data_IF_011974125754
#
_entry.id   IF_011974125754
#
_cell.length_a   1.000
_cell.length_b   1.000
_cell.length_c   1.000
_cell.angle_alpha   90.00
_cell.angle_beta   90.00
_cell.angle_gamma   90.00
#
_symmetry.space_group_name_H-M   'P 1'
#
loop_
_entity.id
_entity.type
_entity.pdbx_description
1 polymer ?
#
# COMPACT_ATOMS: atom_id res chain seq x y z
N UNK A 1 -1.82 25.13 -0.09
CA UNK A 1 -2.05 24.73 1.44
C UNK A 1 -0.66 24.12 1.60
N UNK A 2 -1.27 24.41 3.73
CA UNK A 2 0.08 23.82 4.18
C UNK A 2 -0.72 22.58 4.73
N UNK A 3 -0.10 21.50 5.03
CA UNK A 3 -0.60 20.00 5.20
C UNK A 3 0.55 19.19 6.69
N UNK A 4 -0.22 18.89 7.27
CA UNK A 4 0.63 18.57 8.50
C UNK A 4 0.12 16.74 8.22
N UNK A 5 0.62 15.90 7.46
CA UNK A 5 0.63 14.37 7.91
C UNK A 5 0.82 13.92 9.45
N UNK A 6 -0.37 12.90 9.74
CA UNK A 6 -0.02 12.56 10.79
C UNK A 6 -0.17 10.84 10.49
N UNK A 7 1.02 9.66 11.11
CA UNK A 7 0.95 8.50 10.96
C UNK A 7 1.48 7.87 12.12
N UNK A 8 1.48 6.06 12.08
CA UNK A 8 2.13 5.62 13.44
C UNK A 8 3.37 5.52 13.32
N UNK A 9 4.07 5.37 12.04
CA UNK A 9 5.70 5.09 12.04
C UNK A 9 5.71 5.93 10.61
N UNK A 10 6.84 5.98 10.32
CA UNK A 10 7.43 6.41 8.47
C UNK A 10 8.81 5.77 8.57
N UNK A 11 9.05 4.39 8.99
CA UNK A 11 10.51 4.28 8.45
C UNK A 11 10.11 3.77 6.77
N UNK A 12 11.16 4.46 6.14
CA UNK A 12 11.08 3.41 5.22
C UNK A 12 10.86 1.60 4.45
N UNK A 13 9.89 1.58 3.45
CA UNK A 13 10.11 0.20 3.48
C UNK A 13 9.64 -0.81 4.25
N UNK A 14 9.21 0.10 5.73
CA UNK A 14 8.80 -0.85 6.79
C UNK A 14 7.26 -0.85 7.47
N UNK A 15 6.60 0.88 6.97
CA UNK A 15 5.55 0.93 7.23
C UNK A 15 4.52 1.28 5.92
N UNK A 16 4.18 0.22 5.09
CA UNK A 16 2.90 0.62 4.34
C UNK A 16 2.36 2.08 4.01
N UNK A 17 1.84 2.73 5.12
CA UNK A 17 1.07 3.98 5.65
C UNK A 17 1.79 4.79 5.52
N UNK A 18 3.61 4.88 6.16
CA UNK A 18 4.33 5.69 6.19
C UNK A 18 4.55 6.00 4.83
N UNK A 19 5.35 5.03 4.04
CA UNK A 19 5.78 5.02 2.44
C UNK A 19 4.61 5.73 1.78
N UNK A 20 3.45 5.70 1.39
CA UNK A 20 2.21 6.11 1.20
C UNK A 20 2.11 7.59 1.86
N UNK A 21 2.41 8.23 2.90
CA UNK A 21 2.15 9.18 3.18
C UNK A 21 3.48 10.12 3.25
N UNK A 22 4.66 9.55 3.02
CA UNK A 22 5.77 10.63 2.56
C UNK A 22 5.80 10.62 1.07
N UNK A 23 5.41 9.70 0.40
CA UNK A 23 5.19 9.69 -1.33
C UNK A 23 4.27 10.62 -1.59
N UNK A 24 3.10 10.59 -0.89
CA UNK A 24 1.77 11.83 -1.10
C UNK A 24 2.29 12.94 -0.79
N UNK A 25 3.35 13.38 0.41
CA UNK A 25 3.36 14.62 0.75
C UNK A 25 4.33 15.41 -0.32
N UNK A 26 5.53 13.98 -0.92
CA UNK A 26 6.72 14.65 -1.56
C UNK A 26 6.04 15.13 -2.88
N UNK A 27 5.09 14.31 -3.56
CA UNK A 27 4.09 14.92 -4.47
C UNK A 27 3.62 15.87 -4.56
N UNK A 28 2.68 16.69 -3.00
CA UNK A 28 2.07 17.43 -3.13
C UNK A 28 3.03 18.43 -2.86
N UNK A 29 4.23 18.94 -2.56
CA UNK A 29 5.35 19.45 -2.36
C UNK A 29 5.85 19.92 -3.93
N UNK A 30 5.94 18.99 -4.54
CA UNK A 30 6.37 19.16 -6.56
C UNK A 30 5.04 19.77 -6.99
N UNK A 31 4.14 19.60 -6.21
CA UNK A 31 2.77 20.40 -6.97
C UNK A 31 2.50 22.26 -6.35
N UNK A 32 3.60 22.76 -5.59
CA UNK A 32 3.75 23.92 -5.03
C UNK A 32 2.87 23.96 -3.76
N UNK A 33 3.06 22.75 -2.92
CA UNK A 33 2.22 22.47 -1.41
C UNK A 33 3.18 22.61 -0.62
N UNK A 34 2.85 22.67 0.53
CA UNK A 34 4.02 22.47 2.00
C UNK A 34 3.51 21.31 2.48
N UNK A 35 3.64 20.14 2.44
CA UNK A 35 3.25 19.30 3.10
C UNK A 35 4.76 18.45 3.81
N UNK A 36 4.09 18.20 5.01
CA UNK A 36 5.12 17.77 5.93
C UNK A 36 4.58 16.47 6.90
N UNK A 37 5.68 15.65 7.91
CA UNK A 37 5.03 14.45 8.05
C UNK A 37 5.39 14.38 9.62
N UNK A 38 4.60 13.70 10.36
CA UNK A 38 4.91 13.38 12.07
C UNK A 38 4.64 11.43 11.88
N UNK A 39 5.54 10.89 12.50
CA UNK A 39 5.61 9.67 12.68
C UNK A 39 5.31 9.51 14.20
N UNK A 40 4.38 9.57 14.55
CA UNK A 40 3.48 10.32 16.24
C UNK A 40 3.94 8.64 17.57
N UNK A 41 3.58 7.55 16.09
CA UNK A 41 4.20 6.14 17.64
C UNK A 41 5.09 5.00 16.40
N UNK A 42 6.43 5.71 16.20
CA UNK A 42 6.74 5.21 15.77
C UNK A 42 7.97 4.20 16.25
N UNK A 43 7.21 2.53 16.23
CA UNK A 43 8.19 1.63 16.57
C UNK A 43 9.60 1.10 16.01
N UNK A 44 10.00 1.94 15.23
CA UNK A 44 11.25 1.12 14.35
C UNK A 44 12.55 2.32 15.03
N UNK A 45 12.17 3.41 15.32
CA UNK A 45 13.29 4.66 15.70
C UNK A 45 13.29 4.20 17.09
N UNK A 46 15.05 3.75 17.17
CA UNK A 46 15.80 3.56 18.45
C UNK A 46 16.14 5.37 19.16
N UNK A 47 16.27 6.17 17.99
CA UNK A 47 16.21 7.38 19.46
C UNK A 47 15.16 7.89 19.97
N UNK A 48 15.13 8.59 20.72
CA UNK A 48 13.51 8.96 21.23
C UNK A 48 12.83 9.76 20.33
N UNK A 49 13.58 11.06 19.49
CA UNK A 49 12.78 11.62 18.50
C UNK A 49 13.90 11.87 17.46
N UNK A 50 13.60 11.98 16.05
CA UNK A 50 14.54 12.64 15.32
C UNK A 50 13.79 13.39 14.27
N UNK A 51 14.02 14.50 13.56
CA UNK A 51 13.91 15.59 12.74
C UNK A 51 14.82 15.39 11.77
N UNK A 52 14.48 15.13 10.29
CA UNK A 52 15.10 15.09 9.41
C UNK A 52 14.52 14.78 8.52
N UNK A 53 15.09 15.28 7.13
CA UNK A 53 14.03 15.32 5.93
C UNK A 53 13.92 13.84 5.69
N UNK A 54 13.15 13.06 4.95
CA UNK A 54 12.90 11.83 4.31
C UNK A 54 13.13 12.05 2.60
N UNK A 55 13.32 11.23 2.05
CA UNK A 55 13.96 10.93 0.15
C UNK A 55 12.65 10.39 -0.26
N UNK A 56 11.69 10.62 -0.87
CA UNK A 56 10.97 9.80 -2.11
C UNK A 56 11.81 10.54 -3.61
N UNK A 57 12.44 9.37 -3.93
CA UNK A 57 13.47 10.02 -5.28
C UNK A 57 14.40 11.15 -4.67
N UNK A 58 13.96 11.82 -5.49
CA UNK A 58 15.07 13.21 -5.36
C UNK A 58 13.94 13.95 -4.26
N UNK A 59 12.63 14.21 -4.47
CA UNK A 59 12.44 15.11 -3.43
C UNK A 59 12.44 14.71 -1.87
N UNK A 60 12.52 15.98 -0.98
CA UNK A 60 12.63 15.76 -0.02
C UNK A 60 10.89 16.12 1.04
N UNK A 61 10.70 15.64 1.66
CA UNK A 61 9.84 16.07 3.06
C UNK A 61 10.32 15.98 3.97
N UNK A 62 9.83 16.98 4.87
CA UNK A 62 10.29 17.16 6.23
C UNK A 62 9.70 16.22 6.78
N UNK A 63 10.32 15.48 8.24
CA UNK A 63 9.63 14.52 8.70
C UNK A 63 9.94 14.92 10.29
N UNK A 64 9.29 14.16 11.28
CA UNK A 64 9.28 14.75 12.60
C UNK A 64 8.45 13.09 13.19
N UNK A 65 9.85 12.13 13.68
CA UNK A 65 9.64 10.74 13.94
C UNK A 65 9.60 10.83 15.37
N UNK A 66 8.83 10.21 16.16
CA UNK A 66 8.23 10.09 17.64
C UNK A 66 8.52 8.54 17.91
N UNK A 67 9.66 7.97 18.92
CA UNK A 67 9.77 7.06 19.60
C UNK A 67 8.56 6.27 19.90
N UNK A 68 8.08 5.12 20.12
CA UNK A 68 7.23 4.17 21.31
C UNK A 68 8.02 3.89 22.54
N UNK A 69 9.20 4.51 22.90
CA UNK A 69 10.10 4.71 23.75
C UNK A 69 9.95 5.79 24.94
N UNK A 70 9.12 7.01 24.02
CA UNK A 70 8.86 8.29 25.03
C UNK A 70 7.25 7.80 25.54
N UNK A 71 6.98 8.78 26.79
CA UNK A 71 5.83 9.00 27.19
C UNK A 71 4.66 9.56 26.10
N UNK A 72 3.37 8.85 26.18
CA UNK A 72 2.40 9.81 25.58
C UNK A 72 2.47 11.43 25.17
N UNK A 73 2.69 11.59 26.42
CA UNK A 73 2.88 12.85 27.07
C UNK A 73 3.88 14.26 25.92
N UNK A 74 4.68 13.76 26.14
CA UNK A 74 6.25 13.68 25.79
C UNK A 74 6.27 14.17 24.17
N UNK A 75 5.65 13.01 23.59
CA UNK A 75 5.18 12.76 22.05
C UNK A 75 4.35 13.66 21.59
N UNK A 76 3.10 14.06 22.55
CA UNK A 76 2.29 14.99 21.91
C UNK A 76 2.71 16.20 22.20
N UNK A 77 3.63 16.97 23.41
CA UNK A 77 4.27 18.13 23.57
C UNK A 77 5.05 18.61 22.13
N UNK A 78 6.03 17.69 21.61
CA UNK A 78 6.94 17.79 20.47
C UNK A 78 6.14 17.54 19.44
N UNK A 79 4.68 17.13 19.20
CA UNK A 79 4.07 16.97 17.66
C UNK A 79 3.29 18.61 18.15
N UNK A 80 2.84 19.06 18.99
CA UNK A 80 2.11 19.98 19.14
C UNK A 80 3.13 21.63 18.75
N UNK A 81 4.41 21.13 18.94
CA UNK A 81 5.71 22.37 19.23
C UNK A 81 5.82 22.32 17.40
N UNK A 82 6.05 21.16 16.74
CA UNK A 82 6.50 21.11 15.59
C UNK A 82 5.02 21.68 14.39
N UNK A 83 3.48 21.11 15.32
CA UNK A 83 2.27 21.71 14.59
C UNK A 83 2.40 23.30 14.72
N UNK A 84 2.54 24.09 15.44
CA UNK A 84 2.79 25.30 15.81
C UNK A 84 3.77 26.16 15.41
N UNK A 85 4.86 25.35 14.43
CA UNK A 85 5.90 26.24 14.39
C UNK A 85 5.59 26.09 12.68
N UNK A 86 5.23 25.24 11.88
CA UNK A 86 4.48 24.72 10.66
C UNK A 86 3.27 25.75 10.53
N UNK A 87 2.28 26.24 11.76
CA UNK A 87 1.08 26.32 11.55
C UNK A 87 0.58 25.90 10.04
N UNK A 88 -0.04 25.13 10.22
CA UNK A 88 -0.67 24.29 8.72
C UNK A 88 -1.97 24.54 8.58
N UNK A 89 -2.61 24.86 7.58
CA UNK A 89 -4.33 25.06 6.96
C UNK A 89 -5.15 23.59 7.34
N UNK A 90 -3.93 22.35 7.12
CA UNK A 90 -4.97 21.00 7.71
C UNK A 90 -3.99 20.35 8.47
N UNK A 91 -4.75 19.41 9.50
CA UNK A 91 -3.99 18.33 9.79
C UNK A 91 -4.62 16.70 9.19
N UNK A 92 -3.76 16.21 8.21
CA UNK A 92 -4.49 14.61 7.56
C UNK A 92 -3.88 13.52 8.78
N UNK A 93 -5.10 12.89 9.65
CA UNK A 93 -4.43 11.32 10.11
C UNK A 93 -4.73 10.76 9.34
N UNK A 94 -3.46 9.83 8.54
CA UNK A 94 -3.26 8.50 8.32
C UNK A 94 -3.63 7.48 9.07
N UNK A 95 -5.21 7.06 9.07
CA UNK A 95 -5.16 6.19 10.35
C UNK A 95 -5.19 4.50 10.16
N UNK A 96 -4.29 4.25 11.05
CA UNK A 96 -4.67 2.68 10.57
C UNK A 96 -4.36 2.04 12.50
N UNK A 97 -5.50 1.68 13.17
CA UNK A 97 -5.47 1.24 13.76
C UNK A 97 -4.62 0.28 14.73
N UNK A 98 -3.95 -0.96 14.56
CA UNK A 98 -2.66 -1.79 14.71
C UNK A 98 -1.39 -0.87 14.62
N UNK A 99 -1.25 0.09 13.95
CA UNK A 99 -0.14 1.33 13.96
C UNK A 99 -0.11 2.07 15.10
N UNK A 100 -1.46 2.02 16.36
CA UNK A 100 -1.18 2.88 17.31
C UNK A 100 -1.92 2.06 18.30
N UNK A 101 -1.68 0.44 18.24
CA UNK A 101 -2.34 0.01 19.24
C UNK A 101 -2.56 -1.40 18.43
N UNK A 102 -2.24 -2.80 19.54
CA UNK A 102 -1.28 -4.04 19.36
C UNK A 102 -2.68 -4.51 18.98
N UNK A 103 -4.48 -4.63 19.60
CA UNK A 103 -5.50 -5.28 19.20
C UNK A 103 -6.15 -4.00 17.64
N UNK A 104 -5.85 -3.52 17.75
CA UNK A 104 -6.08 -2.65 17.23
C UNK A 104 -7.29 -1.39 17.89
N UNK A 105 -6.68 -1.40 18.99
CA UNK A 105 -7.93 -0.58 20.21
C UNK A 105 -7.54 0.68 20.14
N UNK A 106 -7.05 2.02 19.73
CA UNK A 106 -6.84 2.86 20.41
C UNK A 106 -7.54 4.31 20.80
N UNK A 107 -8.19 3.65 22.09
CA UNK A 107 -9.34 4.64 22.68
C UNK A 107 -8.93 6.22 23.01
N UNK A 108 -7.67 6.04 23.14
CA UNK A 108 -7.20 7.77 23.44
C UNK A 108 -6.78 8.24 22.45
N UNK A 109 -6.16 7.49 21.12
CA UNK A 109 -6.16 8.38 20.12
C UNK A 109 -6.24 9.84 19.61
N UNK A 110 -7.98 9.58 19.48
CA UNK A 110 -8.94 10.73 18.97
C UNK A 110 -8.88 11.69 20.06
N UNK A 111 -8.96 12.11 21.07
CA UNK A 111 -8.60 13.12 21.93
C UNK A 111 -6.93 13.54 21.80
N UNK A 112 -6.38 13.03 21.52
CA UNK A 112 -4.83 13.36 21.16
C UNK A 112 -4.55 14.00 19.60
N UNK A 113 -5.02 13.60 18.64
CA UNK A 113 -5.50 14.31 17.32
C UNK A 113 -6.70 15.32 17.47
N UNK A 114 -7.51 15.34 18.16
CA UNK A 114 -8.49 16.30 18.72
C UNK A 114 -7.26 17.37 19.36
N UNK A 115 -6.55 17.36 20.14
CA UNK A 115 -5.82 18.25 21.16
C UNK A 115 -5.07 19.06 19.80
N UNK A 116 -3.96 18.19 19.29
CA UNK A 116 -3.46 18.61 18.12
C UNK A 116 -4.07 19.24 16.86
N UNK A 117 -5.35 18.74 16.51
CA UNK A 117 -5.75 20.03 15.69
C UNK A 117 -6.83 21.29 16.04
N UNK A 118 -6.78 21.39 17.51
CA UNK A 118 -7.84 22.54 17.64
C UNK A 118 -8.39 23.63 16.73
N UNK A 119 -6.98 23.89 16.61
CA UNK A 119 -7.25 25.69 15.66
C UNK A 119 -6.71 24.97 14.13
N UNK A 120 -6.63 24.06 13.99
CA UNK A 120 -6.60 23.69 12.33
C UNK A 120 -7.81 22.41 11.47
N UNK A 121 -8.11 22.62 10.32
CA UNK A 121 -8.96 21.67 10.07
C UNK A 121 -8.29 20.47 9.94
N UNK A 122 -9.60 19.03 9.89
CA UNK A 122 -9.22 17.96 10.49
C UNK A 122 -9.56 17.14 9.10
N UNK A 123 -8.91 16.59 8.50
CA UNK A 123 -8.87 15.40 7.54
C UNK A 123 -8.42 13.91 8.37
N UNK A 124 -9.09 12.77 8.11
CA UNK A 124 -8.85 11.63 8.10
C UNK A 124 -9.08 10.41 7.56
N UNK A 125 -7.60 10.33 6.91
CA UNK A 125 -7.80 8.60 5.41
C UNK A 125 -7.76 7.48 6.62
N UNK A 126 -9.09 6.94 6.58
CA UNK A 126 -8.81 5.68 7.22
C UNK A 126 -8.35 4.31 6.28
N UNK A 127 -7.07 3.63 6.14
CA UNK A 127 -6.53 2.91 5.07
C UNK A 127 -7.40 1.52 5.92
N UNK A 128 -7.35 0.99 7.10
CA UNK A 128 -7.99 0.25 7.53
C UNK A 128 -9.16 0.49 8.38
N UNK A 129 -10.21 -0.51 8.57
CA UNK A 129 -11.53 -0.28 9.17
C UNK A 129 -10.98 -1.74 10.66
N UNK A 130 -12.14 -2.07 10.65
CA UNK A 130 -12.03 -3.21 11.52
C UNK A 130 -12.01 -4.45 11.00
N UNK A 131 -11.82 -5.64 11.53
CA UNK A 131 -11.56 -7.17 11.09
C UNK A 131 -12.70 -6.89 10.22
N UNK A 132 -12.23 -7.87 8.96
CA UNK A 132 -13.50 -7.82 7.74
C UNK A 132 -13.97 -9.34 7.77
N UNK A 133 -13.33 -10.67 7.89
CA UNK A 133 -13.66 -12.05 8.31
C UNK A 133 -13.00 -12.42 9.35
N UNK A 134 -14.08 -12.22 9.91
CA UNK A 134 -13.67 -12.92 11.72
C UNK A 134 -14.27 -14.60 11.84
N UNK A 135 -12.98 -15.47 11.69
CA UNK A 135 -13.34 -16.50 12.08
C UNK A 135 -13.34 -17.59 12.89
N UNK A 136 -13.09 -16.54 14.60
CA UNK A 136 -13.74 -17.38 15.97
C UNK A 136 -14.67 -16.20 16.21
N UNK A 137 -15.04 -16.57 17.40
CA UNK A 137 -15.81 -16.19 18.58
C UNK A 137 -15.13 -14.41 19.16
N UNK A 138 -14.13 -14.76 19.32
CA UNK A 138 -12.83 -14.37 20.26
C UNK A 138 -12.89 -12.84 18.73
N UNK A 139 -12.47 -13.38 17.72
CA UNK A 139 -12.08 -12.23 16.16
C UNK A 139 -13.59 -11.73 16.12
N UNK A 140 -14.80 -12.03 16.12
CA UNK A 140 -16.61 -11.52 16.40
C UNK A 140 -16.16 -10.34 17.62
N UNK A 141 -16.01 -10.64 18.56
CA UNK A 141 -15.91 -10.03 19.69
C UNK A 141 -15.21 -8.72 19.67
N UNK A 142 -13.92 -8.99 18.96
CA UNK A 142 -13.09 -7.48 18.82
C UNK A 142 -13.06 -7.01 17.69
N UNK A 143 -13.88 -7.36 16.20
CA UNK A 143 -14.28 -7.07 15.46
C UNK A 143 -15.46 -5.84 15.79
N UNK A 144 -16.33 -5.80 16.55
CA UNK A 144 -17.64 -5.46 17.42
C UNK A 144 -16.68 -4.09 18.29
N UNK A 145 -15.36 -4.49 18.87
CA UNK A 145 -14.83 -3.10 19.42
C UNK A 145 -14.50 -2.53 18.63
N UNK A 146 -13.74 -2.83 17.41
CA UNK A 146 -12.94 -2.28 16.75
C UNK A 146 -14.25 -1.65 15.84
N UNK A 147 -15.30 -1.86 15.74
CA UNK A 147 -16.34 -1.11 14.92
C UNK A 147 -16.38 0.26 15.75
N UNK A 148 -16.92 -0.15 17.53
CA UNK A 148 -17.20 0.49 18.32
C UNK A 148 -15.96 1.98 18.15
N UNK A 149 -15.00 1.54 18.51
CA UNK A 149 -14.02 2.30 18.53
C UNK A 149 -14.09 3.68 16.83
N UNK A 150 -13.74 2.95 16.10
CA UNK A 150 -13.50 3.62 15.01
C UNK A 150 -14.81 4.35 15.12
N UNK A 151 -16.50 4.49 15.49
CA UNK A 151 -17.08 5.04 15.25
C UNK A 151 -16.95 6.22 16.49
N UNK A 152 -16.33 5.97 18.02
CA UNK A 152 -16.22 6.63 19.04
C UNK A 152 -14.92 7.71 18.28
N UNK A 153 -14.06 7.28 17.55
CA UNK A 153 -12.93 8.13 16.94
C UNK A 153 -13.57 9.35 16.43
N UNK A 154 -14.42 8.93 15.36
CA UNK A 154 -14.70 10.19 14.14
C UNK A 154 -15.50 10.68 14.91
N UNK A 155 -16.56 10.47 16.34
CA UNK A 155 -17.90 11.64 16.93
C UNK A 155 -16.41 12.18 17.62
N UNK A 156 -15.49 11.87 18.35
CA UNK A 156 -14.59 12.46 19.07
C UNK A 156 -13.65 13.68 18.18
N UNK A 157 -13.34 13.11 17.54
CA UNK A 157 -12.43 14.07 16.19
C UNK A 157 -12.67 14.95 15.42
N UNK A 158 -14.30 14.78 15.04
CA UNK A 158 -15.06 15.95 13.99
C UNK A 158 -14.37 16.01 12.77
N UNK A 159 -13.59 15.38 12.56
CA UNK A 159 -13.25 15.51 10.76
C UNK A 159 -14.21 15.74 10.18
N UNK A 160 -13.73 17.24 9.40
CA UNK A 160 -14.13 17.74 8.35
C UNK A 160 -13.99 17.01 6.85
N UNK A 161 -12.79 16.20 6.52
CA UNK A 161 -13.12 15.24 5.48
C UNK A 161 -12.72 14.06 5.99
N UNK A 162 -13.77 12.99 5.38
CA UNK A 162 -12.91 11.44 6.07
C UNK A 162 -12.84 10.94 4.41
N UNK A 163 -11.51 10.37 4.05
CA UNK A 163 -10.98 9.46 3.28
C UNK A 163 -11.06 8.18 3.06
N UNK A 164 -11.57 7.01 2.48
CA UNK A 164 -10.78 5.96 2.53
C UNK A 164 -10.51 4.61 1.07
N UNK A 165 -9.65 4.43 1.06
CA UNK A 165 -8.95 3.59 0.05
C UNK A 165 -9.55 2.71 -1.10
N UNK A 166 -11.00 2.36 -0.40
CA UNK A 166 -11.16 1.47 -1.33
C UNK A 166 -12.89 1.53 -1.10
N UNK A 167 -13.75 1.23 -2.08
CA UNK A 167 -15.58 1.39 -1.91
C UNK A 167 -15.79 0.57 -0.82
N UNK A 168 -15.25 -0.30 -0.64
CA UNK A 168 -15.80 -1.46 0.48
C UNK A 168 -15.64 -0.88 1.67
N UNK A 169 -14.83 0.22 2.22
CA UNK A 169 -14.14 0.89 3.46
C UNK A 169 -15.71 1.83 3.48
N UNK A 170 -15.83 2.62 2.22
CA UNK A 170 -17.02 3.61 2.29
C UNK A 170 -18.30 2.75 2.26
N UNK A 171 -19.01 1.85 1.83
CA UNK A 171 -19.75 0.97 2.56
C UNK A 171 -20.12 1.05 4.02
N UNK A 172 -18.63 0.33 4.70
CA UNK A 172 -18.65 -0.02 6.05
C UNK A 172 -18.93 1.45 7.03
N UNK A 173 -18.49 2.41 6.37
CA UNK A 173 -18.63 3.76 7.12
C UNK A 173 -20.23 4.19 6.71
N UNK A 174 -20.80 3.82 5.67
CA UNK A 174 -22.02 4.50 5.19
C UNK A 174 -22.72 3.29 6.41
N UNK A 175 -22.72 2.23 6.92
CA UNK A 175 -23.38 1.77 7.74
C UNK A 175 -23.19 1.78 8.84
N UNK A 176 -22.36 2.89 9.03
CA UNK A 176 -22.43 3.72 10.76
C UNK A 176 -23.25 4.98 10.63
N UNK A 177 -23.69 5.46 9.10
CA UNK A 177 -23.92 6.77 9.15
C UNK A 177 -22.72 7.81 8.80
N UNK A 178 -21.60 7.53 8.56
CA UNK A 178 -20.85 8.28 8.21
C UNK A 178 -20.54 8.51 6.34
N UNK A 179 -20.45 9.79 6.12
CA UNK A 179 -19.93 10.25 4.57
C UNK A 179 -18.35 9.76 4.74
N UNK A 180 -17.83 9.11 3.42
CA UNK A 180 -16.84 8.85 3.46
C UNK A 180 -16.48 9.14 2.29
N UNK A 181 -15.63 9.77 1.35
CA UNK A 181 -15.02 10.26 0.22
C UNK A 181 -13.84 9.18 -0.29
N UNK A 182 -14.14 8.26 -1.59
CA UNK A 182 -12.67 7.34 -1.92
C UNK A 182 -11.21 8.32 -2.07
N UNK A 183 -10.33 8.25 -1.55
CA UNK A 183 -9.10 8.49 -2.42
C UNK A 183 -8.05 7.13 -2.69
N UNK A 184 -7.90 7.32 -3.79
CA UNK A 184 -7.05 6.09 -4.63
C UNK A 184 -5.91 5.69 -3.99
N UNK A 185 -5.21 4.63 -3.90
CA UNK A 185 -4.08 4.43 -3.37
C UNK A 185 -3.47 4.23 -4.97
N UNK A 186 -2.03 4.60 -4.52
CA UNK A 186 -0.81 4.41 -5.70
C UNK A 186 -0.13 3.33 -5.11
N UNK A 187 1.06 3.19 -6.29
CA UNK A 187 1.75 1.84 -6.22
C UNK A 187 2.61 2.25 -4.88
N UNK A 188 3.31 1.01 -4.32
CA UNK A 188 4.53 1.21 -3.24
C UNK A 188 6.11 1.74 -4.16
N UNK A 189 6.05 1.36 -5.11
CA UNK A 189 7.13 1.11 -6.15
C UNK A 189 6.98 2.74 -7.29
N UNK A 190 8.00 3.62 -7.21
CA UNK A 190 7.53 4.55 -8.67
C UNK A 190 8.07 3.98 -9.47
N UNK A 191 7.08 4.48 -10.46
CA UNK A 191 7.57 4.30 -11.99
C UNK A 191 8.86 5.33 -12.40
N UNK A 192 10.11 4.60 -12.42
CA UNK A 192 11.03 4.86 -12.72
C UNK A 192 10.99 4.71 -14.22
N UNK A 193 11.15 5.71 -15.12
CA UNK A 193 11.63 5.71 -16.90
C UNK A 193 12.66 5.67 -16.93
N UNK A 194 13.18 4.33 -17.33
CA UNK A 194 14.45 3.92 -18.03
C UNK A 194 14.58 3.97 -19.37
N UNK A 195 15.77 4.63 -19.64
CA UNK A 195 15.63 4.86 -21.38
C UNK A 195 15.59 3.25 -21.73
N UNK A 196 14.29 3.12 -22.59
CA UNK A 196 13.82 2.00 -22.86
C UNK A 196 14.45 1.36 -24.41
N UNK A 197 15.58 1.85 -24.32
CA UNK A 197 16.87 1.07 -24.85
C UNK A 197 17.28 -0.43 -24.08
N UNK A 198 16.43 -0.85 -23.23
CA UNK A 198 16.56 -2.49 -23.18
C UNK A 198 15.94 -3.29 -24.05
N UNK A 199 16.86 -3.71 -24.89
CA UNK A 199 16.30 -4.64 -25.88
C UNK A 199 15.77 -5.84 -25.31
N UNK A 200 14.00 -5.77 -25.59
CA UNK A 200 13.63 -7.37 -24.99
C UNK A 200 14.16 -8.06 -26.31
N UNK A 201 14.90 -8.82 -26.28
CA UNK A 201 15.58 -9.84 -27.08
C UNK A 201 14.36 -10.55 -27.92
N UNK A 202 13.99 -10.08 -29.21
CA UNK A 202 12.80 -10.81 -29.88
C UNK A 202 12.83 -12.31 -29.84
N UNK A 203 13.71 -12.63 -29.17
CA UNK A 203 13.77 -14.34 -29.61
C UNK A 203 14.05 -14.92 -28.06
N UNK A 204 13.66 -14.71 -27.07
CA UNK A 204 13.51 -15.01 -25.93
C UNK A 204 12.46 -15.96 -25.27
N UNK A 205 12.37 -17.23 -25.92
CA UNK A 205 11.41 -17.92 -25.27
C UNK A 205 10.91 -17.79 -23.49
N UNK A 206 11.95 -17.59 -22.81
CA UNK A 206 11.93 -17.99 -22.06
C UNK A 206 10.43 -16.78 -21.30
N UNK A 207 9.65 -17.27 -20.15
CA UNK A 207 8.64 -16.57 -19.52
C UNK A 207 8.94 -16.10 -18.09
N UNK A 208 9.29 -14.95 -17.83
CA UNK A 208 9.19 -13.89 -16.70
C UNK A 208 8.05 -13.55 -15.65
N UNK A 209 8.19 -14.63 -15.00
CA UNK A 209 7.12 -13.83 -13.59
C UNK A 209 7.87 -13.58 -12.10
N UNK A 210 7.11 -12.47 -11.93
CA UNK A 210 7.36 -11.97 -10.63
C UNK A 210 6.47 -11.87 -9.85
N UNK A 211 7.08 -12.52 -8.81
CA UNK A 211 6.47 -12.79 -7.32
C UNK A 211 7.22 -11.16 -6.18
N UNK A 212 5.98 -10.83 -6.03
CA UNK A 212 6.79 -9.22 -4.84
C UNK A 212 5.27 -9.48 -3.99
N UNK A 213 6.05 -9.11 -2.47
CA UNK A 213 5.54 -9.14 -1.61
C UNK A 213 5.52 -10.65 -0.65
N UNK A 214 4.87 -10.61 0.44
CA UNK A 214 4.82 -11.47 1.57
C UNK A 214 4.43 -12.88 1.05
N UNK A 215 4.99 -14.08 1.39
CA UNK A 215 4.89 -15.61 0.75
C UNK A 215 3.43 -15.76 0.74
N UNK A 216 3.20 -16.76 -0.01
CA UNK A 216 1.13 -17.29 -0.24
C UNK A 216 1.20 -18.21 0.88
N UNK A 217 0.04 -17.86 1.43
CA UNK A 217 -0.62 -18.93 2.14
C UNK A 217 -1.28 -19.77 0.87
N UNK A 218 -1.06 -21.62 2.32
CA UNK A 218 -1.02 -22.76 1.35
C UNK A 218 -2.49 -22.78 0.13
N UNK A 219 -3.62 -22.18 0.25
CA UNK A 219 -4.47 -22.16 -0.77
C UNK A 219 -4.45 -21.73 -1.81
N UNK A 220 -3.78 -20.42 -1.36
CA UNK A 220 -3.07 -19.78 -2.29
C UNK A 220 -1.74 -20.08 -3.72
N UNK A 221 -1.11 -20.92 -2.65
CA UNK A 221 0.46 -21.51 -2.98
C UNK A 221 -0.37 -22.81 -3.92
N UNK A 222 -1.10 -23.41 -3.09
CA UNK A 222 -1.52 -24.64 -4.54
C UNK A 222 -2.19 -24.37 -5.65
N UNK A 223 -2.48 -23.16 -5.98
CA UNK A 223 -3.19 -23.20 -7.03
C UNK A 223 -2.40 -22.33 -8.15
N UNK A 224 -1.29 -21.48 -7.34
CA UNK A 224 -0.57 -20.64 -8.10
C UNK A 224 0.34 -22.54 -8.74
N UNK A 225 0.87 -23.00 -7.79
CA UNK A 225 1.52 -24.23 -8.78
C UNK A 225 1.10 -25.02 -9.20
N UNK A 226 -0.56 -25.64 -9.36
CA UNK A 226 -1.35 -26.00 -9.98
C UNK A 226 -1.26 -25.22 -11.60
N UNK A 227 -1.57 -24.03 -11.40
CA UNK A 227 -1.61 -23.28 -12.64
C UNK A 227 -0.10 -23.20 -13.31
N UNK A 228 0.75 -23.10 -12.72
CA UNK A 228 2.46 -23.17 -13.50
C UNK A 228 2.58 -24.78 -13.91
N UNK A 229 1.83 -25.62 -13.32
CA UNK A 229 2.20 -26.96 -13.67
C UNK A 229 1.44 -27.56 -15.23
N UNK A 230 -0.11 -26.82 -15.33
CA UNK A 230 -0.41 -26.80 -16.03
C UNK A 230 -0.36 -25.75 -17.55
N UNK A 231 -0.07 -24.75 -17.57
CA UNK A 231 0.94 -24.15 -18.07
C UNK A 231 2.23 -24.78 -18.59
N UNK A 232 3.39 -25.11 -18.11
CA UNK A 232 4.34 -25.56 -18.08
C UNK A 232 4.53 -27.12 -18.97
N UNK A 233 2.87 -27.98 -18.90
CA UNK A 233 2.90 -29.04 -19.41
C UNK A 233 2.13 -28.56 -20.63
N UNK A 234 1.45 -27.59 -21.09
CA UNK A 234 1.16 -27.19 -22.34
C UNK A 234 1.97 -26.62 -23.10
N UNK A 235 3.04 -25.47 -22.45
CA UNK A 235 3.86 -25.20 -23.47
C UNK A 235 5.30 -25.45 -22.97
N UNK A 236 6.12 -25.92 -23.85
CA UNK A 236 7.39 -26.40 -23.47
C UNK A 236 8.56 -25.22 -23.79
N UNK A 237 8.68 -23.93 -22.87
CA UNK A 237 9.10 -22.84 -22.74
C UNK A 237 10.14 -22.65 -21.28
N UNK A 238 11.33 -22.36 -20.95
CA UNK A 238 11.72 -21.77 -19.65
C UNK A 238 10.82 -21.08 -19.62
N UNK A 239 10.65 -21.44 -18.29
CA UNK A 239 9.91 -20.40 -16.91
C UNK A 239 11.42 -19.65 -16.14
N UNK A 240 11.42 -18.47 -15.56
CA UNK A 240 11.55 -17.49 -14.64
C UNK A 240 11.09 -17.20 -13.80
N UNK A 241 10.95 -17.32 -12.23
CA UNK A 241 10.53 -16.96 -11.17
C UNK A 241 11.16 -15.93 -10.58
N UNK A 242 11.07 -14.82 -10.36
CA UNK A 242 11.95 -14.06 -9.74
C UNK A 242 11.14 -13.38 -8.37
N UNK A 243 11.46 -13.67 -7.44
CA UNK A 243 11.01 -13.63 -6.03
C UNK A 243 11.57 -12.69 -5.33
N UNK A 244 10.44 -10.90 -4.97
CA UNK A 244 11.05 -10.17 -3.90
C UNK A 244 10.10 -10.45 -2.60
N UNK A 245 10.66 -10.92 -1.85
CA UNK A 245 10.15 -11.22 -0.65
C UNK A 245 11.19 -11.02 0.43
N UNK A 246 10.87 -10.26 2.02
CA UNK A 246 11.87 -10.59 3.21
C UNK A 246 12.22 -11.91 3.21
N UNK A 247 13.56 -12.35 3.79
CA UNK A 247 13.83 -13.16 3.77
C UNK A 247 13.31 -14.09 5.48
N UNK A 248 12.63 -15.21 4.93
CA UNK A 248 11.68 -15.98 5.80
C UNK A 248 11.31 -17.48 5.78
N UNK A 249 11.57 -18.14 6.71
CA UNK A 249 11.39 -19.54 7.17
C UNK A 249 10.20 -19.92 5.72
N UNK A 250 8.92 -19.36 5.57
CA UNK A 250 7.86 -18.67 4.72
C UNK A 250 8.65 -19.17 3.54
N UNK A 251 9.21 -18.09 2.94
CA UNK A 251 9.84 -17.81 1.61
C UNK A 251 10.66 -18.90 1.45
N UNK A 252 11.47 -19.89 2.59
CA UNK A 252 12.42 -20.73 1.88
C UNK A 252 11.33 -22.01 1.64
N UNK A 253 10.02 -21.98 2.34
CA UNK A 253 9.19 -22.93 2.43
C UNK A 253 8.34 -22.83 0.36
N UNK A 254 8.65 -21.54 0.25
CA UNK A 254 7.56 -21.33 -0.62
C UNK A 254 8.66 -21.31 -2.03
N UNK A 255 9.83 -21.28 -1.91
CA UNK A 255 10.95 -21.60 -2.95
C UNK A 255 10.81 -23.33 -3.48
N UNK A 256 10.92 -23.85 -1.99
CA UNK A 256 10.99 -25.51 -2.28
C UNK A 256 9.82 -26.12 -2.49
N UNK A 257 9.10 -25.88 -2.45
CA UNK A 257 7.56 -26.47 -3.03
C UNK A 257 7.08 -25.85 -4.42
N UNK A 258 7.90 -24.57 -4.73
CA UNK A 258 8.13 -24.07 -6.20
C UNK A 258 9.00 -25.25 -6.94
N UNK A 259 9.92 -24.99 -6.65
CA UNK A 259 11.02 -26.18 -7.05
C UNK A 259 10.99 -27.94 -6.75
N UNK A 260 10.34 -28.42 -5.87
CA UNK A 260 10.05 -29.60 -6.05
C UNK A 260 8.92 -30.27 -7.36
N UNK A 261 7.96 -29.28 -6.95
CA UNK A 261 6.52 -29.14 -8.00
C UNK A 261 6.49 -29.03 -9.53
N UNK A 262 7.53 -28.29 -10.10
CA UNK A 262 8.10 -27.96 -11.23
C UNK A 262 9.78 -28.37 -11.20
N UNK A 263 9.86 -29.34 -10.49
CA UNK A 263 11.61 -29.89 -10.89
C UNK A 263 11.22 -30.95 -12.33
N UNK A 264 10.32 -31.57 -13.01
CA UNK A 264 10.11 -31.92 -14.50
C UNK A 264 10.29 -31.24 -15.81
N UNK A 265 10.27 -29.65 -15.25
CA UNK A 265 9.98 -28.33 -16.37
C UNK A 265 11.48 -27.55 -16.28
N UNK A 266 11.94 -26.46 -16.87
CA UNK A 266 12.90 -26.25 -17.48
C UNK A 266 12.29 -24.40 -16.63
N UNK A 267 12.86 -24.89 -14.67
CA UNK A 267 12.44 -23.78 -14.12
C UNK A 267 13.84 -22.92 -13.75
N UNK A 268 13.92 -21.72 -13.88
CA UNK A 268 14.93 -20.85 -12.79
C UNK A 268 14.33 -19.97 -11.59
N UNK A 269 14.44 -20.33 -10.44
CA UNK A 269 13.75 -19.35 -9.49
C UNK A 269 15.43 -18.35 -9.08
N UNK A 270 14.83 -17.09 -9.20
CA UNK A 270 15.70 -15.95 -8.69
C UNK A 270 15.01 -15.27 -7.11
N UNK A 271 15.61 -15.90 -6.00
CA UNK A 271 15.06 -14.69 -4.40
C UNK A 271 16.37 -14.08 -4.00
N UNK A 272 15.63 -12.58 -4.50
CA UNK A 272 16.60 -11.25 -4.56
C UNK A 272 16.23 -10.67 -2.90
N UNK A 273 15.51 -11.14 -2.05
CA UNK A 273 15.18 -10.88 -0.92
C UNK A 273 14.32 -9.56 -0.51
N UNK A 274 15.11 -8.57 -0.18
CA UNK A 274 15.03 -6.93 -0.78
C UNK A 274 15.39 -6.64 -1.80
N UNK A 275 14.91 -6.17 -2.22
CA UNK A 275 15.59 -5.32 -3.64
C UNK A 275 15.13 -3.93 -3.48
N UNK A 276 16.10 -3.07 -4.60
CA UNK A 276 15.92 -1.57 -4.19
C UNK A 276 14.57 -1.18 -5.49
N UNK A 277 13.99 -0.13 -4.99
CA UNK A 277 13.15 0.40 -5.49
C UNK A 277 13.73 1.11 -7.02
N UNK A 278 14.48 1.29 -7.83
CA UNK A 278 15.12 1.03 -9.11
C UNK A 278 15.01 -0.85 -10.11
N UNK A 279 15.27 -1.85 -8.69
CA UNK A 279 15.69 -3.01 -9.43
C UNK A 279 13.81 -3.50 -9.65
N UNK A 280 12.88 -3.20 -8.53
CA UNK A 280 11.75 -3.37 -8.59
C UNK A 280 11.01 -2.56 -9.28
N UNK A 281 10.86 -1.71 -10.19
CA UNK A 281 10.93 -0.62 -11.02
C UNK A 281 10.99 -1.44 -12.44
N UNK A 282 12.32 -2.18 -12.46
CA UNK A 282 13.05 -2.77 -13.64
C UNK A 282 12.48 -4.03 -14.16
N UNK A 283 12.19 -4.70 -12.20
CA UNK A 283 11.42 -6.33 -12.26
C UNK A 283 9.75 -5.75 -13.25
N UNK A 284 9.43 -4.76 -12.92
CA UNK A 284 7.84 -4.69 -13.37
C UNK A 284 8.20 -4.07 -15.05
N UNK A 285 8.68 -3.42 -15.10
CA UNK A 285 8.78 -3.47 -16.71
C UNK A 285 9.46 -4.37 -17.59
N UNK A 286 10.37 -5.49 -17.15
CA UNK A 286 10.72 -6.35 -17.66
C UNK A 286 10.00 -8.03 -17.85
N UNK A 287 9.11 -8.19 -17.01
CA UNK A 287 8.88 -9.28 -16.26
C UNK A 287 7.49 -9.78 -17.42
N UNK A 288 6.93 -10.33 -17.62
CA UNK A 288 5.64 -10.70 -18.16
C UNK A 288 4.49 -10.40 -17.62
N UNK A 289 4.34 -11.01 -16.49
CA UNK A 289 3.61 -10.95 -15.17
C UNK A 289 3.82 -10.68 -14.04
N UNK A 290 2.88 -10.14 -13.40
CA UNK A 290 2.99 -10.26 -11.72
C UNK A 290 2.20 -10.94 -11.07
N UNK A 291 2.34 -11.17 -9.96
CA UNK A 291 1.60 -11.82 -9.18
C UNK A 291 1.15 -11.03 -8.01
N UNK A 292 -0.29 -11.40 -8.19
CA UNK A 292 -1.20 -10.79 -6.87
C UNK A 292 -2.08 -11.68 -6.01
N UNK A 293 -1.79 -11.89 -4.43
CA UNK A 293 -3.17 -12.33 -3.54
C UNK A 293 -3.73 -11.60 -2.91
N UNK A 294 -4.34 -10.45 -3.38
CA UNK A 294 -4.86 -9.54 -3.12
C UNK A 294 -6.63 -9.87 -3.44
N UNK A 295 -7.30 -10.30 -2.50
CA UNK A 295 -9.09 -10.43 -3.27
C UNK A 295 -9.16 -8.93 -3.70
N UNK A 296 -10.02 -9.61 -5.13
CA UNK A 296 -10.82 -8.69 -5.75
C UNK A 296 -10.89 -7.34 -5.18
N UNK A 297 -12.27 -7.21 -4.48
CA UNK A 297 -12.67 -5.72 -3.65
C UNK A 297 -11.55 -5.35 -2.59
N UNK A 298 -10.48 -5.62 -2.40
CA UNK A 298 -9.34 -5.51 -1.64
C UNK A 298 -8.43 -4.72 -2.44
N UNK A 299 -8.05 -5.05 -4.12
CA UNK A 299 -7.36 -4.80 -4.75
C UNK A 299 -6.48 -3.50 -4.84
N UNK A 300 -7.44 -2.89 -4.70
CA UNK A 300 -7.13 -1.24 -4.07
C UNK A 300 -6.34 -0.65 -2.86
N UNK A 301 -5.99 -1.45 -1.79
CA UNK A 301 -5.41 -1.43 -0.55
C UNK A 301 -3.82 -2.31 -0.86
N UNK A 302 -3.57 -2.98 -1.99
CA UNK A 302 -2.54 -3.46 -2.20
C UNK A 302 -1.76 -2.38 -3.42
N UNK A 303 -0.89 -2.16 -2.68
CA UNK A 303 0.22 -0.84 -2.91
C UNK A 303 1.17 -2.00 -3.94
N UNK A 304 1.72 -2.94 -4.31
CA UNK A 304 2.38 -4.07 -5.09
C UNK A 304 1.59 -4.15 -5.96
N UNK A 305 0.22 -4.58 -5.90
CA UNK A 305 -0.35 -4.65 -7.38
C UNK A 305 -0.69 -4.00 -8.33
N UNK A 306 -0.93 -2.65 -7.22
CA UNK A 306 -1.07 -1.11 -7.85
C UNK A 306 0.49 -0.57 -8.81
N UNK A 307 1.59 -1.17 -8.70
CA UNK A 307 2.72 -0.57 -8.77
C UNK A 307 3.33 -1.59 -9.54
N UNK A 308 2.22 -2.63 -9.69
CA UNK A 308 2.50 -3.78 -11.31
C UNK A 308 1.57 -3.04 -12.11
N UNK A 309 0.68 -2.24 -12.17
CA UNK A 309 -0.78 -2.04 -12.93
C UNK A 309 -0.08 -0.36 -13.31
N UNK A 310 0.82 0.26 -12.33
CA UNK A 310 1.10 1.37 -13.13
C UNK A 310 2.38 1.64 -13.77
N UNK A 311 3.22 0.15 -13.84
CA UNK A 311 4.32 0.09 -14.84
C UNK A 311 3.69 -0.48 -15.77
N UNK A 312 2.33 -1.27 -16.26
CA UNK A 312 2.10 -1.92 -17.44
C UNK A 312 1.82 -2.98 -17.47
N UNK A 313 2.34 -3.81 -16.27
CA UNK A 313 2.42 -4.91 -16.12
C UNK A 313 1.02 -5.93 -15.61
N UNK A 314 1.30 -6.92 -16.80
CA UNK A 314 -0.20 -7.53 -16.95
C UNK A 314 -0.30 -8.50 -15.27
N UNK A 315 -1.13 -8.93 -14.45
CA UNK A 315 -1.25 -9.41 -13.19
C UNK A 315 -1.93 -9.95 -13.25
N UNK A 316 -1.80 -11.62 -12.63
CA UNK A 316 -3.03 -12.63 -12.26
C UNK A 316 -3.09 -12.32 -11.10
N UNK A 317 -4.89 -12.66 -10.98
CA UNK A 317 -5.42 -12.19 -9.83
C UNK A 317 -6.60 -13.19 -9.92
N UNK A 318 -6.27 -14.32 -9.42
CA UNK A 318 -7.22 -15.63 -9.57
C UNK A 318 -8.33 -15.82 -9.36
N UNK A 319 -8.92 -14.56 -8.56
CA UNK A 319 -10.48 -14.71 -8.04
C UNK A 319 -11.05 -13.08 -8.77
N UNK A 320 -10.27 -12.92 -9.93
CA UNK A 320 -10.77 -11.62 -10.86
C UNK A 320 -12.07 -12.03 -11.84
N UNK A 321 -13.20 -11.41 -11.39
CA UNK A 321 -14.31 -11.53 -12.38
C UNK A 321 -14.90 -10.90 -13.05
N UNK A 322 -13.96 -9.70 -13.25
CA UNK A 322 -14.47 -8.48 -14.11
C UNK A 322 -15.41 -7.77 -12.79
N UNK A 323 -15.09 -7.95 -11.83
CA UNK A 323 -16.31 -6.58 -10.34
C UNK A 323 -16.32 -5.74 -10.72
N UNK A 324 -17.79 -5.02 -10.86
CA UNK A 324 -18.42 -3.86 -11.13
C UNK A 324 -17.77 -3.06 -10.24
N UNK A 325 -17.09 -3.44 -8.83
CA UNK A 325 -17.62 -2.29 -7.68
C UNK A 325 -15.75 -1.94 -7.12
N UNK A 326 -15.36 -2.39 -8.48
CA UNK A 326 -13.83 -1.69 -8.26
C UNK A 326 -13.80 -0.09 -8.60
N UNK A 327 -14.06 1.00 -7.86
CA UNK A 327 -13.29 2.35 -8.08
C UNK A 327 -12.45 2.54 -8.55
N UNK A 328 -11.05 2.15 -9.64
CA UNK A 328 -10.43 2.32 -9.86
C UNK A 328 -10.14 3.00 -11.29
N UNK A 329 -9.04 3.76 -11.76
CA UNK A 329 -8.78 4.29 -12.25
C UNK A 329 -7.25 3.42 -12.74
N UNK A 330 -7.36 2.04 -12.59
CA UNK A 330 -6.56 0.88 -12.94
C UNK A 330 -7.28 0.73 -14.68
N UNK A 331 -6.24 0.22 -15.17
CA UNK A 331 -6.36 -1.06 -15.99
C UNK A 331 -6.58 -1.99 -16.07
N UNK A 332 -8.10 -2.47 -15.79
CA UNK A 332 -8.51 -3.08 -15.73
C UNK A 332 -8.15 -4.54 -16.81
N UNK A 333 -7.87 -4.36 -17.84
CA UNK A 333 -7.58 -4.88 -18.84
C UNK A 333 -5.79 -5.40 -18.70
N UNK A 334 -5.62 -5.38 -17.80
CA UNK A 334 -4.49 -6.03 -17.16
C UNK A 334 -4.54 -7.15 -16.26
N UNK A 335 -5.92 -7.14 -15.79
CA UNK A 335 -6.35 -7.79 -14.60
C UNK A 335 -6.04 -9.32 -15.31
N UNK A 336 -6.18 -10.61 -14.94
CA UNK A 336 -6.25 -11.92 -15.06
C UNK A 336 -6.42 -13.06 -14.31
N UNK A 337 -7.91 -13.71 -14.36
CA UNK A 337 -8.22 -14.83 -13.80
C UNK A 337 -7.23 -16.18 -13.85
N UNK A 338 -6.65 -16.24 -15.22
CA UNK A 338 -6.39 -17.41 -15.76
C UNK A 338 -4.81 -16.76 -16.03
N UNK A 339 -3.48 -17.63 -15.36
CA UNK A 339 -2.50 -17.61 -15.75
C UNK A 339 -1.44 -17.90 -16.64
N UNK A 340 -2.37 -19.01 -17.97
CA UNK A 340 -2.24 -19.15 -18.70
C UNK A 340 -2.22 -18.16 -19.66
N UNK A 341 -3.63 -17.64 -19.51
CA UNK A 341 -4.23 -16.19 -20.46
C UNK A 341 -3.07 -15.17 -20.04
N UNK A 342 -2.86 -14.62 -18.94
CA UNK A 342 -1.95 -13.62 -18.36
C UNK A 342 -0.63 -13.59 -19.41
N UNK A 343 0.50 -15.12 -18.86
CA UNK A 343 1.56 -15.38 -19.74
C UNK A 343 1.65 -15.54 -21.05
N UNK A 344 0.47 -15.14 -21.95
CA UNK A 344 0.32 -16.04 -23.36
C UNK A 344 -0.04 -14.29 -23.85
N UNK A 345 -0.18 -13.80 -23.29
CA UNK A 345 -0.72 -12.04 -23.49
C UNK A 345 0.43 -11.25 -23.52
N UNK A 346 -0.18 -10.74 -25.36
CA UNK A 346 1.44 -9.63 -25.29
C UNK A 346 0.94 -8.02 -24.95
N UNK A 347 -0.61 -8.55 -24.29
CA UNK A 347 -0.92 -6.86 -23.52
C UNK A 347 0.24 -5.85 -22.60
N UNK A 348 0.73 -5.21 -22.78
CA UNK A 348 1.71 -4.17 -21.93
C UNK A 348 0.72 -2.62 -22.49
N UNK A 349 0.66 -2.19 -20.84
CA UNK A 349 0.05 -0.37 -21.19
C UNK A 349 1.59 0.50 -21.02
N UNK A 350 1.55 1.62 -21.61
CA UNK A 350 2.81 2.62 -21.00
C UNK A 350 2.65 2.78 -19.66
N UNK A 351 3.34 3.11 -19.07
CA UNK A 351 3.74 3.20 -17.51
C UNK A 351 3.00 4.37 -17.10
N UNK A 352 2.57 4.23 -16.11
CA UNK A 352 1.22 5.84 -15.86
C UNK A 352 1.08 5.95 -14.19
N UNK A 353 1.42 6.89 -13.41
CA UNK A 353 2.12 6.70 -12.51
C UNK A 353 0.02 7.50 -11.46
N UNK A 354 -0.88 6.58 -10.72
CA UNK A 354 -1.21 7.17 -10.01
C UNK A 354 -1.15 8.45 -9.10
N UNK A 355 0.43 8.80 -8.25
CA UNK A 355 0.45 8.81 -7.12
C UNK A 355 -0.32 10.81 -7.53
N UNK A 356 -0.11 11.56 -8.62
CA UNK A 356 0.05 13.31 -9.13
C UNK A 356 -1.47 13.16 -9.02
N UNK A 357 -2.47 11.87 -10.28
CA UNK A 357 -3.85 12.07 -9.84
C UNK A 357 -4.47 12.09 -8.67
N UNK A 358 -3.61 11.48 -7.70
CA UNK A 358 -4.15 11.09 -6.44
C UNK A 358 -3.76 12.16 -5.62
N UNK A 359 -2.53 12.88 -5.50
CA UNK A 359 -2.87 13.86 -5.07
C UNK A 359 -3.08 15.53 -5.42
N UNK A 360 -3.56 15.18 -6.44
CA UNK A 360 -4.54 16.44 -6.63
C UNK A 360 -6.31 16.00 -6.33
N UNK A 361 -6.95 15.05 -6.60
CA UNK A 361 -7.76 14.88 -5.81
C UNK A 361 -7.90 15.35 -4.09
N UNK A 362 -6.76 15.05 -3.92
CA UNK A 362 -6.45 15.13 -2.46
C UNK A 362 -6.62 16.18 -1.98
N UNK A 363 -5.96 17.25 -2.58
CA UNK A 363 -6.29 18.83 -2.47
C UNK A 363 -7.81 19.55 -2.84
N UNK A 364 -7.78 18.71 -3.69
CA UNK A 364 -9.64 18.73 -4.63
C UNK A 364 -10.28 18.72 -3.41
N UNK A 365 -10.45 17.94 -2.47
CA UNK A 365 -11.33 17.44 -1.31
C UNK A 365 -10.92 17.83 -0.01
N UNK A 366 -10.17 18.93 -0.34
CA UNK A 366 -9.56 19.65 1.00
C UNK A 366 -10.08 20.91 0.81
N UNK A 367 -10.48 21.63 -0.59
CA UNK A 367 -10.88 22.27 -1.21
C UNK A 367 -11.89 22.20 -1.57
N UNK A 368 -13.37 21.99 -1.08
CA UNK A 368 -14.60 22.27 -1.94
C UNK A 368 -14.76 23.84 -2.25
N UNK A 369 -15.22 24.54 -3.24
CA UNK A 369 -15.89 25.70 -3.66
C UNK A 369 -14.86 26.50 -4.37
N UNK A 370 -13.45 26.44 -4.25
CA UNK A 370 -12.32 27.78 -4.85
C UNK A 370 -13.31 27.19 -6.74
#
# INVERSE_FOLDING_TARGET
MKVVFICSSVEPGRDGVGDYTRRLAAELNSQGHNALVIGLHDKHLIPASLKEPQLDGERKVEVLRLSTSLAWEKRLAAAAHFVESVDPDWISLQYVSYGFDIQGLPWRLPWRIRKLSERRRLHVMFHELWLDKPVNLKQRLLAKLQKSAISQSIRQMQPEVINVTIPFNRRRLKGLSYAAVPLGLFGNVPVLLQDQNGDRSTGCIEKHILYFGTPPKTTFLKKLIDDLVDFCAANPVPLRITIVSGSSEQTNRFIEQLTTRLADFELTISDLGFASLETLSLLMHTCDVGISRSEPHLLGKSGTAIAMLEHGLPVWLPKWSGAKDIHFSFRKELLFSDLRTALNSELRCPPDSLLPKTAQNFIDQLTPGR
#
